data_IF_826343636906
#
_entry.id   IF_826343636906
#
_cell.length_a   1.000
_cell.length_b   1.000
_cell.length_c   1.000
_cell.angle_alpha   90.00
_cell.angle_beta   90.00
_cell.angle_gamma   90.00
#
_symmetry.space_group_name_H-M   'P 1'
#
loop_
_entity.id
_entity.type
_entity.pdbx_description
1 polymer ?
#
# COMPACT_ATOMS: atom_id res chain seq x y z
N UNK A 1 10.80 28.54 7.38
CA UNK A 1 10.11 28.11 6.31
C UNK A 1 10.88 27.63 5.91
N UNK A 2 11.24 26.45 4.58
CA UNK A 2 12.39 26.63 3.81
C UNK A 2 11.65 26.64 2.62
N UNK A 3 10.28 27.78 2.17
CA UNK A 3 10.07 27.89 0.92
C UNK A 3 9.72 25.92 0.20
N UNK A 4 9.89 25.02 0.60
CA UNK A 4 9.57 23.74 -0.11
C UNK A 4 7.98 23.90 -0.30
N UNK A 5 7.49 23.54 -1.07
CA UNK A 5 5.78 23.03 -0.84
C UNK A 5 5.69 21.37 -0.83
N UNK A 6 4.82 20.86 0.47
CA UNK A 6 5.21 19.22 0.33
C UNK A 6 3.31 19.60 0.42
N UNK A 7 2.62 20.08 0.09
CA UNK A 7 1.48 19.77 -0.25
C UNK A 7 0.60 18.69 -0.82
N UNK A 8 -0.22 18.26 -0.82
CA UNK A 8 -0.84 17.02 -1.37
C UNK A 8 -0.43 15.93 -0.79
N UNK A 9 -0.48 14.64 -1.57
CA UNK A 9 -0.35 13.41 -0.92
C UNK A 9 -1.61 13.01 -0.08
N UNK A 10 -1.23 12.08 1.08
CA UNK A 10 -2.61 11.39 1.50
C UNK A 10 -2.23 11.39 3.11
N UNK A 11 -2.67 11.80 4.53
CA UNK A 11 -2.10 11.36 5.51
C UNK A 11 -3.01 10.11 5.82
N UNK A 12 -2.01 9.27 6.51
CA UNK A 12 -2.38 7.89 6.59
C UNK A 12 -2.98 6.96 7.03
N UNK A 13 -3.63 7.45 8.38
CA UNK A 13 -4.85 6.38 8.71
C UNK A 13 -5.39 7.19 10.04
N UNK A 14 -5.79 6.56 10.58
CA UNK A 14 -6.22 7.21 12.15
C UNK A 14 -5.26 9.04 12.30
N UNK A 15 -4.83 9.32 12.46
CA UNK A 15 -3.68 10.14 12.12
C UNK A 15 -3.62 11.47 11.31
N UNK A 16 -2.94 12.48 11.87
CA UNK A 16 -2.51 13.51 10.69
C UNK A 16 -1.16 13.80 10.39
N UNK A 17 -1.17 12.51 9.67
CA UNK A 17 0.96 12.54 9.56
C UNK A 17 1.06 11.83 8.13
N UNK A 18 1.83 12.39 7.27
CA UNK A 18 2.33 11.73 6.16
C UNK A 18 3.17 11.16 5.84
N UNK A 19 3.22 9.70 6.60
CA UNK A 19 4.49 8.21 5.87
C UNK A 19 4.56 8.28 4.11
N UNK A 20 5.91 8.70 3.80
CA UNK A 20 5.65 8.43 2.75
C UNK A 20 5.97 7.03 2.19
N UNK A 21 6.40 6.23 2.97
CA UNK A 21 6.77 4.67 2.66
C UNK A 21 4.96 3.68 2.45
N UNK A 22 4.18 3.62 3.36
CA UNK A 22 3.01 3.29 3.30
C UNK A 22 2.25 3.95 2.17
N UNK A 23 2.23 5.22 2.02
CA UNK A 23 1.66 5.61 0.90
C UNK A 23 2.31 5.53 -0.62
N UNK A 24 3.72 5.40 -0.68
CA UNK A 24 4.00 4.49 -1.98
C UNK A 24 3.65 3.66 -2.22
N UNK A 25 3.73 2.14 -1.62
CA UNK A 25 3.11 0.87 -1.33
C UNK A 25 1.81 0.98 -1.45
N UNK A 26 1.21 1.58 -1.30
CA UNK A 26 -0.39 2.25 -1.28
C UNK A 26 -1.02 2.43 -2.81
N UNK A 27 0.37 3.67 -3.60
CA UNK A 27 -0.06 4.06 -4.63
C UNK A 27 0.33 2.76 -5.96
N UNK A 28 1.36 1.96 -5.58
CA UNK A 28 1.67 1.14 -6.64
C UNK A 28 0.98 0.28 -6.85
N UNK A 29 0.17 -0.63 -5.74
CA UNK A 29 -0.98 -1.38 -5.90
C UNK A 29 -2.00 -0.51 -6.59
N UNK A 30 -2.80 0.49 -6.18
CA UNK A 30 -3.97 1.03 -7.02
C UNK A 30 -3.00 1.25 -8.51
N UNK A 31 -2.05 1.94 -8.60
CA UNK A 31 -1.69 1.95 -10.41
C UNK A 31 -1.35 0.88 -10.52
N UNK A 32 -0.93 -0.58 -10.49
CA UNK A 32 -1.08 -1.34 -10.45
C UNK A 32 -2.62 -1.98 -11.19
N UNK A 33 -3.40 -1.62 -10.44
CA UNK A 33 -4.41 -2.37 -10.65
C UNK A 33 -5.20 -1.52 -11.46
N UNK A 34 -5.12 -0.20 -11.98
CA UNK A 34 -5.73 0.81 -12.97
C UNK A 34 -4.85 0.29 -14.34
N UNK A 35 -3.71 -0.04 -14.36
CA UNK A 35 -3.06 -0.66 -15.56
C UNK A 35 -4.03 -1.80 -16.08
N UNK A 36 -3.84 -3.04 -14.51
CA UNK A 36 -4.55 -4.49 -15.55
C UNK A 36 -5.83 -4.57 -15.04
N UNK A 37 -6.49 -3.77 -14.92
CA UNK A 37 -8.10 -4.01 -14.62
C UNK A 37 -8.92 -2.66 -14.95
N UNK A 38 -8.44 -1.68 -16.04
CA UNK A 38 -8.48 -0.39 -16.69
C UNK A 38 -10.37 -0.95 -17.10
N UNK A 39 -10.33 -1.86 -17.90
CA UNK A 39 -12.29 -2.38 -18.43
C UNK A 39 -12.76 -2.27 -17.17
N UNK A 40 -12.55 -2.93 -15.94
CA UNK A 40 -13.22 -2.94 -15.12
C UNK A 40 -13.26 -1.64 -14.28
N UNK A 41 -12.70 -0.79 -14.24
CA UNK A 41 -12.80 0.78 -13.49
C UNK A 41 -13.68 1.59 -14.77
N UNK A 42 -13.08 1.29 -16.02
CA UNK A 42 -14.16 1.89 -16.75
C UNK A 42 -15.79 1.29 -16.93
N UNK A 43 -16.25 0.03 -16.64
CA UNK A 43 -17.69 -0.25 -16.62
C UNK A 43 -18.23 0.02 -15.35
N UNK A 44 -17.22 0.23 -13.82
CA UNK A 44 -17.64 0.78 -12.93
C UNK A 44 -17.95 2.26 -13.02
N UNK A 45 -17.67 3.41 -13.81
CA UNK A 45 -17.23 4.46 -14.26
C UNK A 45 -16.34 4.98 -13.18
N UNK A 46 -15.00 4.09 -12.78
CA UNK A 46 -14.48 5.02 -11.61
C UNK A 46 -13.41 4.92 -12.01
N UNK A 47 -12.46 5.40 -13.66
CA UNK A 47 -11.50 5.28 -13.98
C UNK A 47 -10.73 6.47 -13.91
N UNK A 48 -11.63 7.60 -14.09
CA UNK A 48 -11.19 8.74 -13.95
C UNK A 48 -10.71 8.86 -12.46
N UNK A 49 -11.59 8.48 -11.38
CA UNK A 49 -11.16 8.94 -10.37
C UNK A 49 -10.16 7.85 -9.56
N UNK A 50 -9.63 6.90 -9.88
CA UNK A 50 -8.57 6.18 -10.00
C UNK A 50 -7.68 7.15 -10.50
N UNK A 51 -7.20 7.57 -12.03
CA UNK A 51 -6.12 8.25 -12.45
C UNK A 51 -6.34 9.47 -11.41
N UNK A 52 -7.39 10.12 -10.90
CA UNK A 52 -6.87 11.42 -10.16
C UNK A 52 -6.37 11.18 -8.59
N UNK A 53 -6.73 10.48 -8.02
CA UNK A 53 -6.22 9.86 -6.84
C UNK A 53 -4.57 9.15 -7.10
N UNK A 54 -4.24 8.75 -8.13
CA UNK A 54 -2.71 7.78 -8.10
C UNK A 54 -2.13 9.48 -8.63
N UNK A 55 -2.22 10.35 -9.39
CA UNK A 55 -2.17 11.30 -9.53
C UNK A 55 -1.83 12.39 -8.36
N UNK A 56 -2.66 12.71 -7.47
CA UNK A 56 -2.78 13.43 -6.40
C UNK A 56 -1.06 13.15 -5.33
N UNK A 57 -1.26 11.66 -5.36
CA UNK A 57 -0.44 10.84 -4.80
C UNK A 57 1.07 10.68 -5.41
N UNK A 58 1.70 10.87 -6.40
CA UNK A 58 2.46 10.96 -7.43
C UNK A 58 2.48 12.42 -7.47
N UNK A 59 1.97 13.60 -7.77
CA UNK A 59 2.21 14.91 -8.04
C UNK A 59 3.26 14.89 -6.48
N UNK A 60 2.25 14.66 -5.43
CA UNK A 60 2.86 14.51 -3.95
C UNK A 60 4.50 14.25 -3.68
N UNK A 61 5.01 12.89 -4.27
CA UNK A 61 6.39 12.24 -4.37
C UNK A 61 6.97 13.30 -4.97
N UNK A 62 6.58 13.97 -6.20
CA UNK A 62 7.26 14.51 -7.19
C UNK A 62 7.70 15.76 -6.68
N UNK A 63 7.34 16.57 -6.16
CA UNK A 63 7.36 17.63 -4.32
C UNK A 63 8.20 17.29 -3.60
N UNK A 64 8.26 15.47 -3.01
CA UNK A 64 9.45 15.17 -1.75
C UNK A 64 10.72 14.83 -2.34
N UNK A 65 10.69 15.08 -3.95
CA UNK A 65 12.16 14.67 -4.79
C UNK A 65 12.36 15.96 -5.43
N UNK A 66 12.78 17.40 -4.97
CA UNK A 66 12.75 18.49 -5.08
C UNK A 66 14.16 18.31 -6.16
N UNK A 67 15.11 17.58 -5.50
CA UNK A 67 16.68 17.88 -6.04
C UNK A 67 17.22 16.01 -6.19
N UNK A 68 17.97 15.63 -7.21
CA UNK A 68 18.62 13.82 -7.34
C UNK A 68 19.33 14.06 -5.73
N UNK A 69 19.45 13.12 -5.26
CA UNK A 69 19.81 12.02 -4.05
C UNK A 69 19.09 13.38 -2.75
N UNK A 70 18.16 13.44 -2.86
CA UNK A 70 17.20 13.85 -1.88
C UNK A 70 15.44 13.66 -1.85
N UNK A 71 15.17 13.05 -1.14
CA UNK A 71 13.73 12.20 -0.46
C UNK A 71 13.03 12.86 0.81
N UNK A 72 12.16 13.70 0.59
CA UNK A 72 11.29 14.09 2.11
C UNK A 72 10.30 12.66 2.04
N UNK A 73 10.48 11.93 3.62
CA UNK A 73 10.04 10.79 3.82
C UNK A 73 8.57 11.16 4.48
N UNK A 74 8.82 12.10 5.60
CA UNK A 74 7.60 12.58 6.54
C UNK A 74 7.39 13.72 6.53
N UNK A 75 5.82 13.88 6.99
CA UNK A 75 5.47 15.15 7.01
C UNK A 75 4.77 14.91 8.31
N UNK A 76 5.23 16.10 9.12
CA UNK A 76 4.42 15.58 10.27
C UNK A 76 5.07 15.31 11.66
N UNK A 77 5.02 15.16 12.74
CA UNK A 77 6.28 14.37 14.02
C UNK A 77 4.70 13.18 14.31
N UNK A 78 5.07 11.93 14.39
CA UNK A 78 4.45 10.72 14.65
C UNK A 78 3.60 10.69 15.98
N UNK A 79 5.13 10.83 16.86
CA UNK A 79 4.95 10.85 18.52
C UNK A 79 4.16 12.04 18.86
N UNK A 80 4.44 13.12 18.15
CA UNK A 80 3.61 14.23 19.06
C UNK A 80 2.38 14.28 18.36
N UNK A 81 2.01 14.03 16.83
CA UNK A 81 0.70 13.76 16.57
C UNK A 81 0.14 13.20 17.15
N UNK A 82 0.42 11.38 17.56
CA UNK A 82 -0.28 10.58 18.60
C UNK A 82 -0.27 10.88 19.72
N UNK A 83 0.08 11.81 20.44
CA UNK A 83 -0.49 12.66 21.66
C UNK A 83 -1.32 13.32 22.25
N UNK A 84 -1.85 13.59 20.76
CA UNK A 84 -3.62 14.46 21.10
C UNK A 84 -4.53 13.47 20.24
N UNK A 85 -5.53 13.85 20.79
CA UNK A 85 -6.87 13.00 19.91
C UNK A 85 -7.53 14.52 19.56
N UNK A 86 -7.22 15.36 18.32
CA UNK A 86 -7.78 16.22 17.66
C UNK A 86 -7.94 16.33 16.40
N UNK A 87 -9.03 17.18 16.15
CA UNK A 87 -9.50 17.28 13.82
C UNK A 87 -8.05 17.97 13.79
N UNK A 88 -8.29 17.94 12.29
CA UNK A 88 -6.13 18.41 12.10
C UNK A 88 -6.79 20.19 12.13
N UNK A 89 -8.15 20.54 11.91
CA UNK A 89 -7.99 21.97 12.82
C UNK A 89 -7.43 23.15 13.99
N UNK A 90 -6.94 21.63 14.70
CA UNK A 90 -6.56 21.56 15.91
C UNK A 90 -4.55 21.69 16.37
N UNK A 91 -3.96 21.63 14.74
CA UNK A 91 -2.91 21.07 14.84
C UNK A 91 -2.05 22.13 15.27
N UNK A 92 -1.61 23.05 16.32
CA UNK A 92 -0.95 24.20 17.02
C UNK A 92 0.56 23.53 17.68
N UNK A 93 1.22 22.42 17.47
CA UNK A 93 2.51 21.72 17.70
C UNK A 93 2.97 22.12 16.46
N UNK A 94 4.53 21.83 16.18
CA UNK A 94 5.26 21.80 14.99
C UNK A 94 5.05 21.10 14.52
N UNK A 95 5.44 21.47 13.20
CA UNK A 95 4.60 20.04 11.72
C UNK A 95 5.46 19.91 10.86
N UNK A 96 6.82 19.37 11.37
CA UNK A 96 8.24 19.16 10.45
C UNK A 96 8.00 18.31 9.24
N UNK A 97 9.46 18.19 8.42
CA UNK A 97 9.47 17.44 7.57
C UNK A 97 10.73 16.84 7.49
N UNK A 98 10.77 15.37 7.56
CA UNK A 98 12.34 14.37 7.75
C UNK A 98 12.20 14.22 6.17
N UNK A 99 13.84 14.03 5.31
CA UNK A 99 14.08 13.56 4.49
C UNK A 99 14.91 12.25 4.93
N UNK A 100 15.41 12.18 3.96
CA UNK A 100 16.62 11.03 3.35
C UNK A 100 17.88 11.64 2.30
N UNK A 101 18.92 11.64 2.39
CA UNK A 101 19.56 12.26 1.11
C UNK A 101 21.76 11.10 1.40
N UNK A 102 22.42 11.53 0.74
CA UNK A 102 23.60 10.75 0.92
C UNK A 102 23.95 10.35 2.44
N UNK A 103 23.82 11.33 2.44
CA UNK A 103 24.70 11.44 4.61
C UNK A 103 23.77 10.26 5.43
N UNK A 104 22.35 10.36 4.85
CA UNK A 104 21.28 10.04 5.61
C UNK A 104 20.61 9.11 4.57
N UNK A 105 21.28 7.69 4.39
CA UNK A 105 20.47 6.95 3.45
C UNK A 105 18.88 6.52 3.61
N UNK A 106 18.22 6.30 2.91
CA UNK A 106 16.63 5.58 3.14
C UNK A 106 16.45 4.77 2.07
N UNK A 107 16.75 3.61 1.95
CA UNK A 107 17.00 2.49 0.33
C UNK A 107 15.14 2.03 0.18
N UNK A 108 14.84 1.21 1.18
CA UNK A 108 13.99 1.50 1.32
C UNK A 108 12.52 2.07 0.97
N UNK A 109 12.65 3.23 1.70
CA UNK A 109 11.59 4.31 1.20
C UNK A 109 11.64 4.88 0.18
N UNK A 110 13.24 5.01 -0.42
CA UNK A 110 13.16 5.60 -1.97
C UNK A 110 12.82 4.86 -2.86
N UNK A 111 13.34 3.54 -2.66
CA UNK A 111 13.15 2.21 -3.36
C UNK A 111 11.25 2.01 -3.86
N UNK A 112 10.54 2.23 -2.61
CA UNK A 112 8.93 1.89 -2.80
C UNK A 112 8.47 3.33 -3.55
N UNK A 113 9.29 4.41 -3.33
CA UNK A 113 8.60 5.35 -4.47
C UNK A 113 8.90 5.51 -5.73
N UNK A 114 10.06 4.88 -5.49
CA UNK A 114 10.55 4.96 -7.23
C UNK A 114 9.51 3.99 -7.62
N UNK A 115 9.77 3.01 -7.07
CA UNK A 115 8.64 1.50 -7.78
C UNK A 115 7.04 2.39 -8.18
N UNK A 116 6.37 3.27 -7.13
CA UNK A 116 5.06 3.82 -7.33
C UNK A 116 5.08 4.95 -8.70
N UNK A 117 6.54 5.76 -8.69
CA UNK A 117 6.26 6.54 -9.92
C UNK A 117 6.23 5.81 -11.14
N UNK A 118 7.70 4.74 -11.21
CA UNK A 118 7.53 4.14 -12.29
C UNK A 118 6.16 3.41 -12.59
N UNK A 119 5.33 2.73 -11.88
CA UNK A 119 3.96 2.39 -11.84
C UNK A 119 2.96 3.47 -12.24
N UNK A 120 3.00 4.10 -11.91
CA UNK A 120 2.22 5.68 -12.60
C UNK A 120 2.27 6.09 -13.65
N UNK A 121 3.77 5.86 -13.67
CA UNK A 121 4.51 6.18 -15.52
C UNK A 121 3.82 5.77 -16.40
N UNK A 122 3.71 4.33 -15.98
CA UNK A 122 3.06 3.15 -17.10
C UNK A 122 1.48 3.44 -16.89
N UNK A 123 0.52 3.76 -16.37
CA UNK A 123 -0.95 4.00 -15.70
C UNK A 123 -1.35 5.28 -16.80
N UNK A 124 -0.21 6.53 -16.75
CA UNK A 124 -0.11 7.53 -17.31
C UNK A 124 0.29 7.42 -19.13
N UNK A 125 1.26 6.90 -19.51
CA UNK A 125 1.67 6.53 -20.75
C UNK A 125 0.52 7.48 -21.81
N UNK A 126 -0.47 6.60 -22.28
CA UNK A 126 -1.76 7.34 -22.93
C UNK A 126 -2.58 8.01 -22.88
N UNK A 127 -2.36 8.77 -21.53
CA UNK A 127 -3.22 9.84 -20.46
C UNK A 127 -2.42 11.06 -21.12
N UNK A 128 -1.42 11.18 -20.41
CA UNK A 128 -0.26 12.03 -20.62
C UNK A 128 1.35 12.02 -20.70
N UNK A 129 1.72 11.55 -22.28
CA UNK A 129 2.89 10.91 -22.22
C UNK A 129 3.99 12.06 -21.51
N UNK A 130 3.63 12.89 -21.20
CA UNK A 130 4.67 14.17 -20.95
C UNK A 130 4.71 13.96 -19.40
N UNK A 131 3.69 13.87 -18.61
CA UNK A 131 3.61 13.64 -17.52
C UNK A 131 4.45 11.83 -16.68
N UNK A 132 3.96 11.06 -17.80
CA UNK A 132 4.37 10.09 -17.83
C UNK A 132 5.70 9.99 -17.61
N UNK A 133 6.19 10.40 -18.43
CA UNK A 133 8.31 11.02 -18.86
C UNK A 133 8.57 11.76 -17.47
N UNK A 134 8.02 12.43 -17.14
CA UNK A 134 8.18 13.33 -15.64
C UNK A 134 8.09 12.16 -14.45
N UNK A 135 7.72 11.49 -14.30
CA UNK A 135 7.34 10.47 -13.40
C UNK A 135 8.14 9.55 -13.34
N UNK A 136 8.47 8.88 -14.59
CA UNK A 136 9.90 8.05 -14.63
C UNK A 136 11.16 8.43 -14.46
N UNK A 137 11.37 9.85 -14.60
CA UNK A 137 12.58 10.27 -14.49
C UNK A 137 12.61 10.52 -13.27
N UNK A 138 11.96 10.70 -12.32
CA UNK A 138 11.69 10.71 -10.98
C UNK A 138 11.93 9.22 -10.03
N UNK A 139 11.21 8.61 -11.27
CA UNK A 139 11.42 6.69 -10.51
C UNK A 139 13.19 6.51 -10.45
N UNK A 140 13.38 6.94 -11.48
CA UNK A 140 14.80 6.21 -11.92
C UNK A 140 16.21 6.63 -11.23
N UNK A 141 15.60 8.27 -10.68
CA UNK A 141 16.63 9.31 -10.08
C UNK A 141 16.25 8.52 -8.46
N UNK A 142 15.51 8.22 -7.95
CA UNK A 142 15.19 7.92 -6.45
C UNK A 142 15.20 6.20 -6.38
N UNK A 143 15.29 5.89 -7.95
CA UNK A 143 16.34 4.46 -7.52
C UNK A 143 17.15 4.05 -7.79
N UNK A 144 18.40 5.04 -8.15
CA UNK A 144 19.33 5.51 -8.56
C UNK A 144 20.14 5.86 -7.21
N UNK A 145 19.61 6.77 -6.10
CA UNK A 145 19.91 7.17 -5.15
C UNK A 145 19.80 5.84 -4.07
N UNK A 146 18.72 5.19 -3.93
CA UNK A 146 18.52 4.16 -3.29
C UNK A 146 19.52 2.77 -3.80
N UNK A 147 19.62 2.78 -4.57
CA UNK A 147 20.98 1.79 -4.74
C UNK A 147 22.08 2.01 -4.68
N UNK A 148 22.71 3.29 -4.73
CA UNK A 148 24.33 4.12 -5.28
C UNK A 148 24.07 3.91 -3.55
N UNK A 149 23.15 5.01 -2.62
CA UNK A 149 23.36 5.44 -1.35
C UNK A 149 22.48 4.03 -0.44
N UNK A 150 23.06 2.86 0.13
CA UNK A 150 22.35 1.95 0.58
C UNK A 150 22.14 2.43 2.57
N UNK A 151 21.43 2.41 2.73
CA UNK A 151 20.62 2.07 4.31
C UNK A 151 19.29 2.55 4.44
N UNK A 152 18.91 1.87 5.90
CA UNK A 152 17.47 1.76 6.83
C UNK A 152 17.63 3.60 7.04
N UNK A 153 16.29 4.22 6.25
CA UNK A 153 15.93 5.26 6.68
C UNK A 153 15.55 5.64 8.06
N UNK A 154 15.55 4.53 9.50
CA UNK A 154 15.04 4.56 10.40
C UNK A 154 16.27 4.73 11.46
N UNK A 155 17.05 4.28 11.12
CA UNK A 155 18.57 4.25 11.65
C UNK A 155 19.24 5.69 10.58
N UNK A 156 18.86 6.35 9.85
CA UNK A 156 19.53 6.98 9.21
C UNK A 156 18.82 8.79 9.57
N UNK A 157 17.84 8.15 10.11
CA UNK A 157 16.77 9.58 10.27
C UNK A 157 15.81 9.17 11.49
N UNK A 158 16.78 9.25 13.36
CA UNK A 158 15.42 8.49 13.83
C UNK A 158 14.49 9.02 14.71
N UNK A 159 14.43 10.19 14.47
CA UNK A 159 13.11 10.94 14.80
C UNK A 159 11.90 10.00 14.35
N UNK A 160 11.93 9.57 13.07
CA UNK A 160 11.10 9.19 12.46
C UNK A 160 10.60 7.22 12.65
N UNK A 161 11.45 7.11 13.15
CA UNK A 161 11.48 5.68 14.06
C UNK A 161 10.35 5.37 15.02
N UNK A 162 9.97 4.15 14.88
CA UNK A 162 8.31 3.76 16.08
C UNK A 162 7.06 4.06 15.31
N UNK A 163 7.03 3.90 13.87
CA UNK A 163 5.82 3.80 13.32
C UNK A 163 6.16 3.02 12.31
N UNK A 164 6.20 3.45 11.24
CA UNK A 164 6.87 2.23 9.61
C UNK A 164 8.41 2.14 9.77
N UNK A 165 9.03 1.28 10.15
CA UNK A 165 10.30 0.79 10.28
C UNK A 165 10.55 -0.13 9.12
N UNK A 166 12.24 -0.53 9.01
CA UNK A 166 12.94 -1.17 7.48
C UNK A 166 12.03 -2.56 7.91
N UNK A 167 11.59 -3.27 7.45
CA UNK A 167 11.30 -4.29 6.73
C UNK A 167 12.31 -5.60 7.76
N UNK A 168 11.64 -6.52 8.04
CA UNK A 168 12.36 -7.43 8.84
C UNK A 168 13.30 -8.39 7.35
N UNK A 169 13.22 -7.64 6.53
CA UNK A 169 13.74 -8.17 4.94
C UNK A 169 15.14 -7.71 5.06
N UNK A 170 15.40 -6.46 5.57
CA UNK A 170 15.95 -5.30 5.49
C UNK A 170 15.67 -4.64 4.30
N UNK A 171 16.39 -3.97 3.21
CA UNK A 171 15.81 -2.79 1.86
C UNK A 171 16.05 -3.55 0.88
N UNK A 172 16.24 -4.99 0.42
CA UNK A 172 16.34 -5.40 -0.48
C UNK A 172 15.64 -5.96 -1.10
N UNK A 173 13.81 -6.16 -1.01
CA UNK A 173 12.87 -6.60 -1.69
C UNK A 173 12.58 -5.16 -1.93
N UNK A 174 12.59 -3.89 -1.39
CA UNK A 174 11.84 -2.69 -1.98
C UNK A 174 12.59 -2.42 -3.43
N UNK A 175 14.42 -2.77 -3.14
CA UNK A 175 15.33 -2.45 -4.19
C UNK A 175 15.06 -3.78 -5.79
N UNK A 176 14.08 -4.61 -5.02
CA UNK A 176 14.08 -5.95 -6.10
C UNK A 176 13.02 -5.18 -6.74
N UNK A 177 11.98 -4.90 -6.05
CA UNK A 177 10.35 -4.39 -6.46
C UNK A 177 10.59 -3.06 -7.26
N UNK A 178 11.40 -2.53 -6.73
CA UNK A 178 11.58 -0.94 -7.71
C UNK A 178 12.25 -1.37 -8.97
N UNK A 179 13.44 -1.94 -9.16
CA UNK A 179 14.52 -2.32 -10.62
C UNK A 179 13.15 -3.38 -11.02
N UNK A 180 12.27 -4.26 -10.85
CA UNK A 180 11.49 -4.48 -11.81
C UNK A 180 10.12 -3.84 -12.21
N UNK A 181 10.15 -3.23 -11.42
CA UNK A 181 9.03 -1.80 -11.97
C UNK A 181 9.76 -0.69 -12.88
N UNK A 182 10.66 -0.90 -12.83
CA UNK A 182 11.75 0.29 -14.20
C UNK A 182 11.90 -0.67 -15.20
N UNK A 183 12.12 -1.70 -14.88
CA UNK A 183 12.36 -2.75 -16.06
C UNK A 183 10.92 -2.96 -16.83
N UNK A 184 10.28 -2.99 -16.04
CA UNK A 184 8.54 -3.08 -17.03
C UNK A 184 8.27 -1.91 -17.68
N UNK A 185 8.46 -0.56 -17.14
CA UNK A 185 8.22 0.89 -17.60
C UNK A 185 9.13 1.15 -18.81
N UNK A 186 10.53 0.70 -18.10
CA UNK A 186 11.43 1.25 -19.64
C UNK A 186 11.76 0.19 -20.51
N UNK A 187 11.84 -1.68 -20.43
CA UNK A 187 12.65 -2.72 -21.24
C UNK A 187 14.16 -2.36 -21.22
N UNK A 188 14.36 -1.57 -20.06
CA UNK A 188 15.95 -1.54 -20.12
C UNK A 188 16.54 -3.03 -19.50
N UNK A 189 17.55 -3.41 -20.35
CA UNK A 189 18.25 -4.66 -19.72
C UNK A 189 18.78 -4.73 -18.42
N UNK A 190 19.60 -3.15 -17.92
CA UNK A 190 20.51 -3.30 -17.03
C UNK A 190 19.19 -3.38 -15.74
N UNK A 191 18.02 -3.16 -15.60
CA UNK A 191 16.98 -2.92 -14.22
C UNK A 191 17.04 -4.33 -14.18
N UNK A 192 16.57 -5.43 -15.06
CA UNK A 192 16.23 -6.96 -15.21
C UNK A 192 17.61 -7.39 -14.49
N UNK A 193 19.09 -7.11 -14.94
CA UNK A 193 19.80 -7.81 -14.18
C UNK A 193 20.04 -7.36 -13.22
N UNK A 194 19.86 -5.31 -12.60
CA UNK A 194 19.83 -5.27 -11.12
C UNK A 194 18.83 -6.43 -10.32
N UNK A 195 17.33 -6.83 -10.64
CA UNK A 195 16.58 -7.24 -10.28
C UNK A 195 17.02 -8.63 -9.95
N UNK A 196 17.81 -9.55 -10.86
CA UNK A 196 18.21 -10.28 -10.96
C UNK A 196 19.42 -10.87 -9.89
N UNK A 197 20.33 -9.83 -9.43
CA UNK A 197 22.03 -9.87 -8.47
C UNK A 197 21.23 -9.75 -7.13
N UNK A 198 19.69 -9.11 -6.74
CA UNK A 198 19.31 -9.26 -5.35
C UNK A 198 18.98 -10.71 -5.32
N UNK A 199 18.00 -11.06 -6.05
CA UNK A 199 17.86 -12.56 -5.91
C UNK A 199 18.69 -13.77 -5.71
N UNK A 200 19.73 -13.32 -6.35
CA UNK A 200 21.54 -14.39 -5.47
C UNK A 200 21.50 -14.08 -4.75
N UNK A 201 21.04 -13.15 -3.94
CA UNK A 201 21.58 -12.43 -2.56
C UNK A 201 20.85 -12.65 -1.40
N UNK A 202 19.20 -13.02 -1.33
CA UNK A 202 18.20 -12.88 -0.71
C UNK A 202 17.81 -14.53 -0.41
N UNK A 203 17.76 -15.58 0.63
CA UNK A 203 17.25 -16.55 0.51
C UNK A 203 15.69 -16.38 0.83
N UNK A 204 15.50 -14.98 1.86
CA UNK A 204 14.09 -15.35 1.84
C UNK A 204 12.86 -14.78 0.85
N UNK A 205 13.78 -14.58 -0.48
CA UNK A 205 12.93 -14.93 -1.80
C UNK A 205 11.98 -15.66 -1.96
N UNK A 206 12.61 -16.98 -1.59
CA UNK A 206 11.92 -17.92 -1.92
C UNK A 206 10.98 -18.92 -0.82
N UNK A 207 10.98 -17.75 0.09
CA UNK A 207 9.90 -18.42 1.50
C UNK A 207 8.67 -17.68 1.87
N UNK A 208 7.97 -16.50 1.13
CA UNK A 208 7.19 -15.89 1.22
C UNK A 208 6.00 -16.15 1.59
N UNK A 209 5.20 -16.71 2.77
CA UNK A 209 3.65 -16.91 2.76
C UNK A 209 2.82 -16.01 3.23
N UNK A 210 2.87 -14.35 3.20
CA UNK A 210 2.64 -13.14 4.04
C UNK A 210 1.97 -12.50 2.44
N UNK A 211 0.61 -11.68 2.90
CA UNK A 211 0.36 -10.84 2.17
C UNK A 211 1.28 -9.38 2.02
N UNK A 212 1.25 -9.30 0.41
CA UNK A 212 1.69 -7.95 0.72
C UNK A 212 1.59 -6.71 1.36
N UNK A 213 2.52 -5.54 1.79
CA UNK A 213 2.46 -4.98 2.66
C UNK A 213 3.65 -4.03 2.41
N UNK A 214 3.06 -3.11 3.07
CA UNK A 214 4.36 -1.56 3.18
C UNK A 214 5.60 -2.06 3.41
N UNK A 215 6.19 -3.19 3.80
CA UNK A 215 7.06 -3.58 4.55
C UNK A 215 7.38 -5.17 3.56
N UNK A 216 6.71 -5.55 3.12
CA UNK A 216 6.86 -7.19 2.48
C UNK A 216 6.96 -7.08 0.98
N UNK A 217 7.63 -6.75 0.08
CA UNK A 217 7.14 -6.91 -1.38
C UNK A 217 6.92 -8.10 -2.27
N UNK A 218 8.08 -9.30 -1.53
CA UNK A 218 7.83 -10.51 -2.29
C UNK A 218 6.28 -11.07 -3.00
N UNK A 219 5.48 -10.78 -2.17
CA UNK A 219 4.19 -11.61 -3.12
C UNK A 219 3.86 -10.74 -4.16
N UNK A 220 4.09 -9.52 -4.12
CA UNK A 220 4.22 -8.54 -5.26
C UNK A 220 5.42 -9.06 -6.58
N UNK A 221 6.40 -9.23 -5.92
CA UNK A 221 7.34 -9.55 -6.45
C UNK A 221 7.33 -10.54 -7.55
N UNK A 222 6.59 -11.75 -6.95
CA UNK A 222 6.19 -12.76 -7.96
C UNK A 222 5.56 -12.81 -9.01
N UNK A 223 4.01 -12.21 -8.67
CA UNK A 223 3.29 -11.58 -9.58
C UNK A 223 3.65 -11.46 -10.56
N UNK A 224 4.23 -9.70 -10.03
CA UNK A 224 4.90 -8.78 -11.67
C UNK A 224 5.84 -9.75 -12.46
N UNK A 225 7.00 -10.49 -11.55
CA UNK A 225 7.90 -11.40 -12.06
C UNK A 225 7.19 -12.19 -13.40
N UNK A 226 6.78 -12.82 -13.07
CA UNK A 226 5.34 -14.04 -13.50
C UNK A 226 4.98 -13.28 -14.47
N UNK A 227 4.12 -12.18 -14.62
CA UNK A 227 3.56 -11.59 -15.55
C UNK A 227 4.52 -10.87 -16.75
N UNK A 228 5.92 -10.21 -16.10
CA UNK A 228 6.40 -9.34 -16.94
C UNK A 228 7.65 -10.10 -17.98
N UNK A 229 8.31 -11.23 -17.19
CA UNK A 229 9.33 -12.12 -17.63
C UNK A 229 8.98 -13.79 -18.37
N UNK A 230 7.49 -13.75 -17.81
CA UNK A 230 7.24 -15.08 -18.85
C UNK A 230 7.74 -16.60 -18.56
N UNK A 231 8.87 -16.43 -17.46
CA UNK A 231 9.43 -17.50 -17.13
C UNK A 231 9.20 -18.90 -15.98
N UNK A 232 9.40 -19.88 -16.53
CA UNK A 232 8.28 -20.89 -15.72
C UNK A 232 9.26 -21.01 -14.48
N UNK A 233 10.13 -20.74 -13.81
CA UNK A 233 10.97 -20.65 -12.81
C UNK A 233 9.83 -19.05 -12.16
N UNK A 234 9.60 -18.07 -12.47
CA UNK A 234 8.83 -17.32 -11.34
C UNK A 234 7.58 -17.53 -11.84
N UNK A 235 6.52 -18.25 -12.75
CA UNK A 235 5.61 -18.73 -12.61
C UNK A 235 5.09 -19.31 -11.66
N UNK A 236 6.30 -20.57 -11.69
CA UNK A 236 6.19 -21.71 -10.27
C UNK A 236 6.20 -21.18 -9.02
N UNK A 237 6.80 -19.49 -8.88
CA UNK A 237 7.00 -19.09 -7.71
C UNK A 237 5.74 -18.56 -7.61
N UNK A 238 5.01 -17.85 -8.68
CA UNK A 238 3.29 -17.50 -8.33
C UNK A 238 2.62 -18.09 -7.97
N UNK A 239 2.60 -19.88 -8.92
CA UNK A 239 1.41 -20.76 -8.48
C UNK A 239 1.85 -20.82 -6.67
N UNK A 240 3.34 -20.99 -6.50
CA UNK A 240 3.33 -21.61 -4.87
C UNK A 240 2.58 -21.11 -4.14
N UNK A 241 2.91 -19.13 -4.15
CA UNK A 241 2.19 -18.53 -3.13
C UNK A 241 0.94 -18.78 -3.49
N UNK A 242 0.51 -18.51 -4.55
CA UNK A 242 -0.94 -18.76 -4.86
C UNK A 242 -1.76 -19.67 -4.07
N UNK A 243 -1.56 -20.73 -4.53
CA UNK A 243 -1.84 -22.26 -3.71
C UNK A 243 -1.84 -22.08 -1.57
N UNK A 244 -0.39 -21.43 -0.90
CA UNK A 244 -0.32 -21.22 -0.07
C UNK A 244 -1.68 -20.07 0.42
N UNK A 245 -1.66 -18.71 -0.52
CA UNK A 245 -2.77 -18.02 0.23
C UNK A 245 -4.00 -18.68 -0.19
N UNK A 246 -4.62 -19.27 -0.90
CA UNK A 246 -5.96 -20.08 -0.77
C UNK A 246 -6.14 -21.19 0.33
N UNK A 247 -5.60 -21.62 0.89
CA UNK A 247 -4.72 -22.50 1.54
C UNK A 247 -4.37 -22.03 3.01
N UNK A 248 -4.39 -20.40 3.25
CA UNK A 248 -4.11 -20.19 4.56
C UNK A 248 -5.31 -20.48 5.84
N UNK A 249 -5.14 -19.91 6.95
CA UNK A 249 -5.83 -20.02 8.13
C UNK A 249 -7.26 -19.35 8.08
N UNK A 250 -8.04 -19.33 9.03
CA UNK A 250 -9.41 -18.64 8.37
C UNK A 250 -10.23 -18.71 9.49
N UNK A 251 -10.64 -17.56 9.29
CA UNK A 251 -11.70 -17.14 11.09
C UNK A 251 -13.11 -18.25 10.53
N UNK A 252 -13.60 -18.45 11.84
CA UNK A 252 -14.60 -19.47 11.50
C UNK A 252 -15.87 -19.19 10.40
N UNK A 253 -16.03 -17.85 10.44
CA UNK A 253 -16.67 -17.33 9.05
C UNK A 253 -16.08 -17.32 7.53
N UNK A 254 -14.76 -17.64 7.68
CA UNK A 254 -14.41 -17.89 6.52
C UNK A 254 -13.35 -16.78 5.71
N UNK A 255 -13.08 -15.81 6.39
CA UNK A 255 -11.77 -14.56 6.33
C UNK A 255 -10.45 -15.27 6.54
N UNK A 256 -9.39 -14.82 5.50
CA UNK A 256 -7.89 -15.20 5.73
C UNK A 256 -7.65 -14.69 6.65
N UNK A 257 -7.02 -15.07 7.70
CA UNK A 257 -6.02 -14.43 8.72
C UNK A 257 -4.81 -15.43 9.31
N UNK A 258 -4.03 -13.99 8.95
CA UNK A 258 -2.69 -14.12 9.12
C UNK A 258 -1.81 -14.12 10.44
N UNK A 259 -2.82 -15.07 11.60
CA UNK A 259 -2.07 -15.03 12.93
C UNK A 259 -1.26 -13.67 12.98
N UNK A 260 -0.28 -13.52 13.86
CA UNK A 260 0.31 -12.03 14.65
C UNK A 260 0.17 -10.94 13.59
N UNK A 261 0.18 -11.31 12.27
CA UNK A 261 -0.03 -9.87 11.45
C UNK A 261 -1.61 -9.28 11.18
N UNK A 262 -3.03 -10.21 10.98
CA UNK A 262 -4.25 -9.69 10.94
C UNK A 262 -4.72 -9.60 12.73
N UNK A 263 -4.19 -9.39 13.56
CA UNK A 263 -4.27 -8.64 14.70
C UNK A 263 -4.85 -7.28 14.48
N UNK A 264 -3.80 -6.57 13.83
CA UNK A 264 -4.01 -5.64 13.15
C UNK A 264 -4.59 -5.40 11.57
N UNK A 265 -5.67 -4.64 11.67
CA UNK A 265 -5.99 -4.65 10.22
C UNK A 265 -6.59 -6.00 9.28
N UNK A 266 -7.49 -7.29 9.63
CA UNK A 266 -7.31 -8.14 9.54
C UNK A 266 -8.09 -8.44 7.91
N UNK A 267 -8.87 -7.16 7.48
CA UNK A 267 -9.22 -6.80 6.41
C UNK A 267 -8.16 -6.51 5.37
N UNK A 268 -7.70 -5.62 5.65
CA UNK A 268 -6.11 -5.52 4.93
C UNK A 268 -5.59 -6.40 4.66
N UNK A 269 -5.35 -7.44 5.37
CA UNK A 269 -4.25 -8.38 5.02
C UNK A 269 -5.05 -9.19 4.13
N UNK A 270 -6.08 -9.58 4.12
CA UNK A 270 -7.09 -9.92 3.54
C UNK A 270 -7.31 -9.86 2.33
N UNK A 271 -7.64 -8.50 1.69
CA UNK A 271 -7.54 -8.01 0.83
C UNK A 271 -6.48 -7.65 -0.08
N UNK A 272 -5.54 -7.26 0.73
CA UNK A 272 -3.91 -7.86 -0.18
C UNK A 272 -2.89 -8.94 -0.26
N UNK A 273 -3.83 -10.13 0.14
CA UNK A 273 -3.02 -11.81 -0.27
C UNK A 273 -4.46 -11.68 -1.78
N UNK A 274 -5.36 -11.37 -1.64
CA UNK A 274 -6.26 -11.97 -2.27
C UNK A 274 -6.34 -10.88 -3.98
N UNK A 275 -5.69 -9.71 -3.78
CA UNK A 275 -4.88 -8.79 -4.90
C UNK A 275 -4.02 -9.58 -5.59
N UNK A 276 -3.01 -9.57 -5.12
CA UNK A 276 -1.80 -10.66 -5.59
C UNK A 276 -2.68 -12.29 -6.54
N UNK A 277 -3.85 -12.41 -6.19
CA UNK A 277 -4.36 -13.36 -6.56
C UNK A 277 -5.17 -13.25 -7.92
N UNK A 278 -6.07 -11.97 -7.85
CA UNK A 278 -6.66 -11.56 -8.90
C UNK A 278 -5.27 -11.07 -9.85
N UNK A 279 -4.21 -10.14 -9.77
CA UNK A 279 -3.24 -10.11 -10.65
C UNK A 279 -2.93 -11.18 -11.45
N UNK A 280 -2.49 -12.82 -10.55
CA UNK A 280 -2.21 -13.93 -10.93
C UNK A 280 -3.30 -14.70 -11.57
N UNK A 281 -4.46 -14.44 -11.56
CA UNK A 281 -5.54 -15.03 -12.38
C UNK A 281 -5.75 -14.13 -13.63
N UNK A 282 -5.68 -12.98 -13.50
CA UNK A 282 -5.26 -12.30 -14.90
C UNK A 282 -4.52 -12.85 -15.94
N UNK A 283 -3.25 -12.97 -16.01
CA UNK A 283 -2.17 -13.65 -16.60
C UNK A 283 -2.45 -15.31 -17.01
N UNK A 284 -3.41 -15.82 -16.11
CA UNK A 284 -3.24 -17.14 -16.28
C UNK A 284 -4.31 -17.61 -17.56
N UNK A 285 -3.80 -18.23 -18.57
CA UNK A 285 -5.18 -19.15 -19.60
C UNK A 285 -6.72 -19.45 -18.66
N UNK A 286 -7.31 -19.06 -19.29
CA UNK A 286 -8.49 -19.54 -19.21
C UNK A 286 -8.73 -20.90 -19.18
N UNK A 287 -7.94 -21.70 -19.46
CA UNK A 287 -8.04 -23.34 -20.02
C UNK A 287 -6.92 -23.63 -18.45
N UNK A 288 -6.80 -22.68 -17.23
CA UNK A 288 -5.42 -23.47 -16.50
C UNK A 288 -6.74 -24.01 -15.40
N UNK A 289 -6.31 -24.73 -14.79
CA UNK A 289 -7.05 -25.86 -13.61
C UNK A 289 -6.98 -25.02 -12.48
N UNK A 290 -5.92 -24.31 -11.80
CA UNK A 290 -6.35 -24.10 -10.45
C UNK A 290 -6.46 -22.29 -10.64
N UNK A 291 -7.23 -21.66 -11.86
CA UNK A 291 -7.87 -20.53 -12.20
C UNK A 291 -8.45 -20.07 -11.39
N UNK A 292 -9.84 -21.00 -11.42
CA UNK A 292 -11.40 -21.01 -10.80
C UNK A 292 -11.44 -20.77 -9.53
N UNK A 293 -10.28 -22.15 -9.11
CA UNK A 293 -10.20 -21.90 -7.43
C UNK A 293 -9.36 -20.72 -6.39
N UNK A 294 -8.62 -20.21 -7.31
CA UNK A 294 -8.02 -18.57 -7.27
C UNK A 294 -9.58 -17.29 -7.56
N UNK A 295 -9.89 -17.56 -8.28
CA UNK A 295 -11.24 -16.37 -8.23
C UNK A 295 -12.30 -16.87 -7.33
N UNK A 296 -12.74 -18.50 -7.30
CA UNK A 296 -13.76 -18.48 -6.37
C UNK A 296 -13.04 -18.01 -5.05
N UNK A 297 -11.69 -18.14 -4.62
CA UNK A 297 -11.31 -17.68 -3.33
C UNK A 297 -11.14 -16.42 -3.03
N UNK A 298 -10.85 -15.17 -4.06
CA UNK A 298 -10.64 -13.99 -3.81
C UNK A 298 -12.27 -13.79 -3.81
N UNK A 299 -13.50 -14.19 -4.60
CA UNK A 299 -14.31 -13.66 -4.51
C UNK A 299 -15.22 -14.05 -2.63
N UNK A 300 -15.09 -15.35 -2.44
CA UNK A 300 -15.36 -15.69 -0.76
C UNK A 300 -15.10 -14.23 -0.26
N UNK A 301 -13.51 -13.74 -0.39
CA UNK A 301 -12.66 -13.16 0.77
C UNK A 301 -13.38 -11.42 0.51
N UNK A 302 -13.88 -11.28 -0.85
CA UNK A 302 -13.96 -9.79 -1.03
C UNK A 302 -15.74 -9.76 -0.92
N UNK A 303 -16.61 -10.80 -0.49
CA UNK A 303 -17.54 -10.84 -0.26
C UNK A 303 -18.15 -10.91 1.73
N UNK A 304 -17.13 -11.12 2.07
CA UNK A 304 -17.15 -11.67 3.32
C UNK A 304 -16.61 -10.03 3.97
N UNK A 305 -15.65 -9.34 3.52
CA UNK A 305 -15.95 -7.56 3.97
C UNK A 305 -17.44 -6.62 3.24
N UNK A 306 -17.42 -7.32 2.01
CA UNK A 306 -18.92 -6.42 2.11
C UNK A 306 -20.23 -7.22 2.37
N UNK A 307 -19.93 -7.82 3.61
CA UNK A 307 -21.03 -8.61 4.29
C UNK A 307 -21.77 -9.53 4.63
N UNK A 308 -20.88 -10.95 3.67
CA UNK A 308 -21.04 -11.85 3.59
C UNK A 308 -20.56 -12.72 4.75
N UNK A 309 -20.69 -12.30 5.70
CA UNK A 309 -19.65 -12.92 7.03
C UNK A 309 -21.10 -13.00 8.60
N UNK A 310 -20.62 -13.71 9.62
CA UNK A 310 -21.09 -13.71 10.19
C UNK A 310 -21.75 -12.86 10.99
N UNK A 311 -21.57 -11.70 10.98
CA UNK A 311 -22.26 -10.70 11.55
C UNK A 311 -22.63 -9.47 10.72
N UNK A 312 -22.76 -10.51 9.35
CA UNK A 312 -23.41 -9.51 8.41
C UNK A 312 -23.00 -7.63 8.16
N UNK A 313 -22.06 -7.59 8.23
CA UNK A 313 -21.36 -5.95 8.81
C UNK A 313 -20.67 -5.95 7.32
N UNK A 314 -21.10 -4.85 6.23
CA UNK A 314 -20.00 -4.15 5.24
C UNK A 314 -19.43 -3.51 6.16
N UNK A 315 -18.22 -3.84 6.11
CA UNK A 315 -16.85 -3.02 6.65
C UNK A 315 -15.88 -1.79 6.10
N UNK A 316 -16.72 -1.87 4.58
CA UNK A 316 -16.66 -0.05 3.77
C UNK A 316 -17.43 0.27 4.72
N UNK A 317 -16.89 1.59 4.73
CA UNK A 317 -17.31 3.23 5.43
C UNK A 317 -18.26 3.51 5.12
N UNK A 318 -19.95 3.76 5.21
CA UNK A 318 -20.85 4.53 4.12
C UNK A 318 -21.04 3.35 3.42
N UNK A 319 -21.18 2.10 2.94
CA UNK A 319 -21.40 1.57 1.52
C UNK A 319 -23.25 1.05 2.03
N UNK A 320 -23.05 1.12 3.36
CA UNK A 320 -24.36 0.46 3.99
C UNK A 320 -24.58 1.23 5.29
N UNK A 321 -26.21 1.04 5.65
CA UNK A 321 -26.60 1.20 6.77
C UNK A 321 -25.80 0.70 8.32
N UNK A 322 -24.97 -0.86 7.69
CA UNK A 322 -24.64 -1.55 8.77
C UNK A 322 -23.23 -1.46 8.25
N UNK A 323 -22.64 -0.34 8.27
CA UNK A 323 -21.16 -0.22 8.01
C UNK A 323 -20.71 0.88 9.09
N UNK A 324 -19.03 0.38 9.88
CA UNK A 324 -18.54 1.14 10.65
C UNK A 324 -18.93 2.79 10.72
N UNK A 325 -19.45 3.44 11.67
CA UNK A 325 -19.76 4.69 12.13
C UNK A 325 -18.74 5.57 13.02
N UNK A 326 -18.02 4.56 13.59
CA UNK A 326 -17.08 5.18 14.44
C UNK A 326 -15.63 4.60 14.49
N UNK A 327 -15.21 5.14 13.38
CA UNK A 327 -13.93 4.56 12.82
C UNK A 327 -12.54 5.13 13.80
N UNK A 328 -11.27 4.81 13.80
CA UNK A 328 -10.28 5.10 14.31
C UNK A 328 -9.93 5.97 13.62
N UNK A 329 -10.24 7.31 13.51
CA UNK A 329 -9.79 8.41 12.71
C UNK A 329 -10.14 9.96 12.83
N UNK A 330 -8.93 10.52 13.56
CA UNK A 330 -9.55 11.96 13.97
C UNK A 330 -10.02 12.66 12.93
N UNK A 331 -9.90 13.07 11.86
CA UNK A 331 -9.95 14.12 10.72
C UNK A 331 -11.65 13.45 10.60
N UNK A 332 -12.54 12.48 10.57
CA UNK A 332 -14.03 11.76 10.52
C UNK A 332 -14.08 12.29 11.88
N UNK A 333 -13.41 12.22 13.02
CA UNK A 333 -14.60 11.87 14.65
C UNK A 333 -14.75 13.04 15.51
N UNK A 334 -14.56 14.38 15.18
CA UNK A 334 -14.29 15.62 16.03
C UNK A 334 -14.48 16.72 14.92
N UNK A 335 -15.20 17.94 15.29
CA UNK A 335 -14.53 19.11 14.88
C UNK A 335 -14.10 20.04 15.88
N UNK A 336 -13.68 21.19 15.29
CA UNK A 336 -13.18 22.43 16.40
C UNK A 336 -14.61 23.18 17.33
N UNK A 337 -16.13 22.30 17.05
CA UNK A 337 -17.30 23.34 17.86
C UNK A 337 -17.45 21.67 18.44
N UNK A 338 -16.84 20.56 18.29
CA UNK A 338 -17.40 19.13 19.00
C UNK A 338 -16.21 18.68 19.71
N UNK A 339 -15.60 19.24 20.92
CA UNK A 339 -14.82 18.65 21.70
C UNK A 339 -14.50 17.68 22.28
N UNK A 340 -16.06 16.87 22.79
CA UNK A 340 -16.47 15.54 23.43
C UNK A 340 -16.11 14.71 21.90
N UNK A 341 -15.62 13.47 21.90
CA UNK A 341 -15.77 12.39 21.53
C UNK A 341 -17.34 11.76 21.24
N UNK A 342 -18.14 12.07 20.14
CA UNK A 342 -19.18 11.52 19.96
C UNK A 342 -19.37 9.75 19.66
N UNK A 343 -20.91 9.59 20.07
CA UNK A 343 -20.40 7.83 19.85
C UNK A 343 -20.28 7.78 18.29
N UNK A 344 -20.91 8.03 17.45
CA UNK A 344 -20.10 8.02 15.46
C UNK A 344 -19.55 9.46 15.49
N UNK A 345 -18.91 9.14 14.13
CA UNK A 345 -18.34 10.32 13.70
C UNK A 345 -18.91 11.39 13.41
N UNK A 346 -18.52 12.25 13.06
CA UNK A 346 -18.90 13.38 12.80
C UNK A 346 -19.57 13.35 11.08
N UNK A 347 -18.30 13.00 10.70
CA UNK A 347 -17.78 12.77 9.11
C UNK A 347 -17.86 11.73 8.91
N UNK A 348 -18.69 11.51 7.64
CA UNK A 348 -18.15 9.62 7.13
C UNK A 348 -17.60 9.67 5.95
N UNK A 349 -16.38 8.82 6.23
CA UNK A 349 -15.10 8.67 5.77
C UNK A 349 -15.51 7.67 4.13
N UNK A 350 -15.99 7.95 3.43
CA UNK A 350 -16.78 7.13 2.60
C UNK A 350 -15.91 6.32 1.84
N UNK A 351 -16.15 4.89 1.82
CA UNK A 351 -15.50 4.06 0.71
C UNK A 351 -13.93 3.60 1.87
N UNK A 352 -13.49 3.96 3.00
CA UNK A 352 -12.53 3.79 3.83
C UNK A 352 -12.57 2.04 4.39
N UNK A 353 -12.08 1.54 4.28
CA UNK A 353 -12.05 0.09 4.72
C UNK A 353 -11.34 -0.05 6.49
N UNK A 354 -12.67 -0.31 6.75
CA UNK A 354 -12.22 -0.36 8.60
C UNK A 354 -11.27 -1.92 8.91
N UNK A 355 -10.81 -1.80 9.73
CA UNK A 355 -9.18 -3.07 10.36
C UNK A 355 -9.71 -4.68 10.03
N UNK A 356 -11.28 -4.77 10.61
CA UNK A 356 -11.75 -5.90 10.42
C UNK A 356 -12.06 -7.30 11.50
N UNK A 357 -12.64 -8.10 11.73
CA UNK A 357 -12.56 -9.14 12.77
C UNK A 357 -11.74 -9.45 13.32
N UNK A 358 -11.46 -9.98 14.75
CA UNK A 358 -10.75 -10.92 15.57
C UNK A 358 -10.46 -12.58 14.84
N UNK A 359 -9.83 -12.84 15.33
CA UNK A 359 -9.79 -14.35 15.08
C UNK A 359 -11.18 -15.41 14.90
N UNK A 360 -11.87 -15.33 15.68
CA UNK A 360 -13.07 -15.75 16.04
C UNK A 360 -14.44 -15.16 15.07
N UNK A 361 -14.10 -14.26 14.52
CA UNK A 361 -14.95 -12.96 13.41
C UNK A 361 -15.89 -11.85 14.85
N UNK A 362 -15.00 -11.63 16.07
CA UNK A 362 -15.73 -11.07 17.18
C UNK A 362 -15.01 -9.35 16.25
N UNK A 363 -16.21 -8.69 15.98
CA UNK A 363 -16.27 -7.10 15.98
C UNK A 363 -16.90 -6.13 16.80
N UNK A 364 -16.72 -5.41 17.10
CA UNK A 364 -16.75 -3.79 17.68
C UNK A 364 -16.91 -2.49 16.87
N UNK A 365 -17.55 -2.06 16.72
CA UNK A 365 -17.77 -0.74 15.86
C UNK A 365 -17.53 0.48 17.16
N UNK A 366 -16.02 0.13 17.97
CA UNK A 366 -15.33 1.00 18.84
C UNK A 366 -14.25 2.03 18.37
N UNK A 367 -14.41 2.91 18.43
CA UNK A 367 -13.14 3.87 18.01
C UNK A 367 -11.61 3.58 18.82
N UNK A 368 -11.83 3.51 19.92
CA UNK A 368 -10.76 2.92 20.99
C UNK A 368 -9.94 1.52 20.47
N UNK A 369 -10.96 0.34 19.38
CA UNK A 369 -10.29 -0.17 19.70
C UNK A 369 -9.46 0.14 17.91
N UNK A 370 -8.82 0.18 18.16
CA UNK A 370 -7.91 0.51 17.02
C UNK A 370 -7.20 -0.59 16.12
N UNK A 371 -6.91 -1.52 16.31
CA UNK A 371 -6.85 -2.93 15.87
C UNK A 371 -7.69 -3.24 15.01
N UNK A 372 -9.19 -2.93 15.02
CA UNK A 372 -9.86 -4.07 14.49
C UNK A 372 -10.53 -2.54 14.19
N UNK A 373 -10.92 -1.35 14.54
CA UNK A 373 -11.28 -0.19 14.22
C UNK A 373 -10.79 1.01 13.29
N UNK A 374 -9.50 1.02 13.01
CA UNK A 374 -9.00 1.68 12.51
C UNK A 374 -8.92 1.65 10.69
N UNK A 375 -8.69 2.80 9.81
CA UNK A 375 -8.68 3.10 8.67
C UNK A 375 -7.32 3.43 8.09
N UNK A 376 -7.07 3.31 7.02
CA UNK A 376 -5.41 3.52 6.57
C UNK A 376 -5.34 3.29 4.73
N UNK A 377 -4.39 4.14 4.43
CA UNK A 377 -4.30 4.31 2.73
C UNK A 377 -4.08 2.34 2.45
N UNK A 378 -2.93 2.42 3.33
CA UNK A 378 -2.79 0.40 3.08
C UNK A 378 -3.34 -0.54 2.91
N UNK A 379 -4.98 -0.18 3.38
CA UNK A 379 -6.49 -1.33 4.34
C UNK A 379 -6.63 -1.25 2.46
N UNK A 380 -6.62 -0.19 2.37
CA UNK A 380 -7.45 0.09 0.75
C UNK A 380 -6.72 -0.51 -0.38
N UNK A 381 -5.33 -0.26 -0.37
CA UNK A 381 -4.90 -0.69 -1.58
C UNK A 381 -4.78 -2.14 -2.47
N UNK A 382 -5.30 -2.98 -1.32
CA UNK A 382 -5.40 -4.40 -2.35
C UNK A 382 -6.75 -4.60 -2.54
N UNK A 383 -7.41 -3.49 -2.28
CA UNK A 383 -9.19 -3.62 -1.88
C UNK A 383 -9.98 -2.84 -3.21
N UNK A 384 -8.69 -2.08 -3.59
CA UNK A 384 -9.67 -1.36 -4.48
C UNK A 384 -9.18 -2.01 -6.13
#
# INVERSE_FOLDING_TARGET
MLGLDLSGGYYDAGDNVKFNFPQAGTLTLIAWSGIEFKEGYEKAGQYQYMLDMVKWGADYFVKCHPEKDVFYIQVGDGKLDHSYWSPPEFITYEYPSYKVDKEHPGSEVAGEASASLAAASILFKDVDSTYSKTLLQHAIELFEFADNYRGDYTSSVPEVAGFYGTSRRGINDELEWSALWLYRATGDQKYLEKFESFILTDGAYYSCNRPISWDEKYPGIYMLSAQVLKDEKYLNLAYKYADQIVDCQKTPGGLCYFDNLSKWGSNRHAANAVSMLAFFANILPQSDEKRPKYIEFLQKQINYILGDNPLGINYVVGAEDNSPKAVHQRGSSCTFETLGLPSENIYTLWGALAGGPGPNDEYEDDRMDYEKNEVALDYNSGFT
#
